data_IF_442134775186
#
_entry.id   IF_442134775186
#
_cell.length_a   1.000
_cell.length_b   1.000
_cell.length_c   1.000
_cell.angle_alpha   90.00
_cell.angle_beta   90.00
_cell.angle_gamma   90.00
#
_symmetry.space_group_name_H-M   'P 1'
#
loop_
_entity.id
_entity.type
_entity.pdbx_description
1 polymer ?
#
# COMPACT_ATOMS: atom_id res chain seq x y z
N UNK A 1 17.69 8.29 3.71
CA UNK A 1 17.09 7.07 2.81
C UNK A 1 16.70 6.27 3.75
N UNK A 2 15.52 5.37 3.77
CA UNK A 2 15.37 4.51 4.57
C UNK A 2 16.48 2.98 3.98
N UNK A 3 16.60 2.69 3.39
CA UNK A 3 17.65 1.85 2.35
C UNK A 3 18.16 2.21 0.98
N UNK A 4 19.22 1.61 0.94
CA UNK A 4 20.48 1.79 -0.25
C UNK A 4 20.33 0.35 -1.35
N UNK A 5 19.92 0.63 -2.50
CA UNK A 5 20.02 -0.68 -4.02
C UNK A 5 20.94 -0.50 -5.24
N UNK A 6 21.99 -0.77 -4.54
CA UNK A 6 23.24 -0.60 -5.17
C UNK A 6 23.90 -1.69 -6.55
N UNK A 7 23.68 -1.29 -7.40
CA UNK A 7 24.28 -2.06 -8.52
C UNK A 7 25.97 -2.16 -9.24
N UNK A 8 26.77 -2.60 -9.03
CA UNK A 8 27.86 -2.40 -9.52
C UNK A 8 28.41 -1.34 -9.04
N UNK A 9 28.42 -0.43 -7.72
CA UNK A 9 28.27 0.85 -7.35
C UNK A 9 30.37 1.05 -7.32
N UNK A 10 31.03 2.23 -7.58
CA UNK A 10 31.88 2.87 -7.21
C UNK A 10 31.69 3.08 -5.52
N UNK A 11 32.42 2.78 -5.22
CA UNK A 11 32.34 3.10 -3.84
C UNK A 11 33.58 4.04 -3.22
N UNK A 12 35.08 3.58 -3.39
CA UNK A 12 36.18 3.82 -2.75
C UNK A 12 36.61 4.42 -3.99
N UNK A 13 37.17 5.30 -3.45
CA UNK A 13 38.30 6.83 -4.51
C UNK A 13 39.95 6.37 -4.22
N UNK A 14 39.84 5.13 -3.20
CA UNK A 14 41.27 4.66 -3.07
C UNK A 14 42.19 4.15 -4.22
N UNK A 15 42.73 2.83 -4.14
CA UNK A 15 43.36 2.03 -4.69
C UNK A 15 42.14 1.19 -5.55
N UNK A 16 42.17 0.64 -6.33
CA UNK A 16 40.78 -0.20 -7.40
C UNK A 16 39.88 0.43 -7.56
N UNK A 17 39.83 1.55 -7.00
CA UNK A 17 38.15 2.98 -8.00
C UNK A 17 38.14 2.73 -9.41
N UNK A 18 37.51 3.05 -9.86
CA UNK A 18 37.22 3.29 -11.04
C UNK A 18 37.79 4.99 -11.63
N UNK A 19 38.68 4.61 -12.10
CA UNK A 19 39.63 6.06 -12.76
C UNK A 19 38.71 7.10 -12.67
N UNK A 20 37.69 6.96 -13.99
CA UNK A 20 37.57 7.96 -14.62
C UNK A 20 36.13 8.68 -13.52
N UNK A 21 35.69 7.95 -12.67
CA UNK A 21 34.37 8.26 -11.71
C UNK A 21 35.28 9.23 -11.09
N UNK A 22 36.59 8.37 -10.44
CA UNK A 22 37.12 9.57 -9.56
C UNK A 22 37.99 11.22 -9.61
N UNK A 23 38.31 10.47 -10.86
CA UNK A 23 38.88 11.88 -11.84
C UNK A 23 37.48 12.81 -12.12
N UNK A 24 36.85 12.68 -12.88
CA UNK A 24 35.04 13.44 -12.70
C UNK A 24 34.51 14.10 -11.26
N UNK A 25 34.94 13.16 -10.29
CA UNK A 25 34.62 13.97 -9.11
C UNK A 25 35.39 14.87 -8.39
N UNK A 26 37.06 14.50 -8.28
CA UNK A 26 37.83 14.93 -7.18
C UNK A 26 38.77 15.48 -8.30
N UNK A 27 38.72 15.54 -9.49
CA UNK A 27 39.77 16.39 -10.48
C UNK A 27 40.90 15.18 -10.46
N UNK A 28 41.91 15.98 -11.72
CA UNK A 28 42.95 14.82 -11.48
C UNK A 28 44.17 14.75 -10.83
N UNK A 29 44.24 15.84 -9.77
CA UNK A 29 44.96 15.79 -8.56
C UNK A 29 44.45 16.25 -6.88
N UNK A 30 43.38 14.74 -6.80
CA UNK A 30 43.08 15.24 -5.24
C UNK A 30 43.81 14.72 -4.25
N UNK A 31 43.57 15.42 -3.12
CA UNK A 31 44.05 15.06 -2.11
C UNK A 31 44.06 13.92 -1.64
N UNK A 32 44.83 12.99 -0.22
CA UNK A 32 44.56 12.40 0.17
C UNK A 32 43.32 12.49 1.31
N UNK A 33 42.82 13.27 1.60
CA UNK A 33 42.17 14.17 2.52
C UNK A 33 40.50 14.17 1.64
N UNK A 34 40.69 14.49 0.76
CA UNK A 34 39.59 14.50 -0.73
C UNK A 34 39.09 12.98 -0.82
N UNK A 35 39.87 12.55 -1.28
CA UNK A 35 40.14 10.77 -1.53
C UNK A 35 39.27 9.61 -0.62
N UNK A 36 39.95 10.13 0.67
CA UNK A 36 39.50 9.70 1.80
C UNK A 36 37.86 10.03 2.22
N UNK A 37 37.79 10.94 2.42
CA UNK A 37 36.57 11.65 2.43
C UNK A 37 35.23 10.85 1.48
N UNK A 38 35.34 11.10 0.40
CA UNK A 38 34.73 10.65 -0.72
C UNK A 38 34.94 9.24 -0.96
N UNK A 39 35.33 8.14 -0.67
CA UNK A 39 35.44 7.45 0.26
C UNK A 39 34.46 6.55 0.79
N UNK A 40 33.60 6.21 0.41
CA UNK A 40 31.91 5.66 0.74
C UNK A 40 31.84 4.55 2.08
N UNK A 41 32.96 3.67 2.15
CA UNK A 41 33.49 3.04 2.42
C UNK A 41 33.81 2.98 3.99
N UNK A 42 34.74 4.18 3.83
CA UNK A 42 35.47 4.66 5.35
C UNK A 42 34.34 6.04 6.32
N UNK A 43 32.83 6.00 5.40
CA UNK A 43 32.04 6.94 6.18
C UNK A 43 31.20 6.16 6.65
N UNK A 44 31.02 5.06 6.40
CA UNK A 44 30.12 3.98 7.25
C UNK A 44 29.88 4.09 8.48
N UNK A 45 28.63 4.41 9.16
CA UNK A 45 28.49 4.52 10.89
C UNK A 45 27.06 3.55 11.01
N UNK A 46 26.48 3.42 11.77
CA UNK A 46 25.51 2.31 12.62
C UNK A 46 24.18 3.11 12.20
N UNK A 47 24.17 4.88 11.81
CA UNK A 47 22.96 5.70 10.77
C UNK A 47 23.39 5.04 9.72
N UNK A 48 23.64 4.78 8.91
CA UNK A 48 24.22 4.39 7.30
C UNK A 48 22.95 3.73 6.90
N UNK A 49 22.20 3.47 6.11
CA UNK A 49 21.00 3.02 6.03
C UNK A 49 21.43 1.41 5.28
N UNK A 50 20.77 0.36 5.42
CA UNK A 50 20.83 -0.79 5.16
C UNK A 50 20.90 -0.97 3.46
N UNK A 51 21.55 -2.21 2.98
CA UNK A 51 22.30 -1.98 1.17
C UNK A 51 21.73 -3.41 1.41
N UNK A 52 21.56 -3.39 -0.33
CA UNK A 52 21.29 -4.54 -1.15
C UNK A 52 22.64 -4.17 -1.91
N UNK A 53 23.29 -4.67 -2.23
CA UNK A 53 24.18 -5.23 -3.30
C UNK A 53 24.37 -6.25 -4.24
N UNK A 54 24.54 -5.60 -5.38
CA UNK A 54 24.53 -6.69 -6.93
C UNK A 54 26.03 -6.46 -7.40
N UNK A 55 26.82 -7.50 -7.77
CA UNK A 55 28.10 -7.33 -8.60
C UNK A 55 27.82 -8.60 -9.60
N UNK A 56 28.79 -8.09 -10.65
CA UNK A 56 30.08 -9.14 -11.33
C UNK A 56 30.92 -9.59 -10.70
N UNK A 57 31.38 -10.83 -10.91
CA UNK A 57 33.18 -10.82 -10.53
C UNK A 57 33.44 -10.47 -11.76
N UNK A 58 33.12 -10.27 -12.95
CA UNK A 58 34.03 -10.18 -13.97
C UNK A 58 34.02 -8.92 -14.63
N UNK A 59 33.40 -7.68 -13.34
CA UNK A 59 33.46 -6.28 -13.61
C UNK A 59 34.57 -5.68 -14.01
N UNK A 60 35.18 -5.16 -15.16
CA UNK A 60 36.27 -4.75 -15.73
C UNK A 60 36.73 -3.32 -15.51
N UNK A 61 35.54 -2.75 -15.37
CA UNK A 61 35.01 -1.44 -15.20
C UNK A 61 35.04 -0.98 -14.18
N UNK A 62 34.70 -1.55 -13.18
CA UNK A 62 34.35 -0.97 -11.67
C UNK A 62 34.42 -2.15 -11.05
N UNK A 63 35.79 -2.75 -10.34
CA UNK A 63 36.11 -3.76 -9.61
C UNK A 63 35.58 -4.21 -8.37
N UNK A 64 35.15 -5.63 -8.56
CA UNK A 64 33.53 -5.86 -7.66
C UNK A 64 34.22 -5.67 -6.10
N UNK A 65 35.51 -5.68 -6.18
CA UNK A 65 36.07 -5.03 -4.32
C UNK A 65 35.35 -3.58 -3.94
N UNK A 66 34.78 -2.77 -5.12
CA UNK A 66 34.14 -1.47 -4.01
C UNK A 66 33.27 -1.74 -3.36
N UNK A 67 31.79 -2.81 -3.90
CA UNK A 67 30.77 -3.18 -3.24
C UNK A 67 30.82 -4.23 -2.03
N UNK A 68 32.30 -5.15 -2.17
CA UNK A 68 32.75 -6.15 -1.07
C UNK A 68 33.04 -5.26 -0.22
N UNK A 69 33.86 -4.43 -0.33
CA UNK A 69 34.74 -3.74 1.03
C UNK A 69 34.06 -2.68 1.73
N UNK A 70 32.66 -2.28 0.84
CA UNK A 70 31.23 -1.03 1.42
C UNK A 70 30.30 -2.85 2.43
N UNK A 71 30.05 -3.31 1.99
CA UNK A 71 29.33 -4.83 2.93
C UNK A 71 29.99 -4.92 4.25
N UNK A 72 31.55 -4.99 3.89
CA UNK A 72 32.32 -5.04 4.80
C UNK A 72 32.14 -3.68 6.07
N UNK A 73 32.50 -3.21 5.97
CA UNK A 73 31.89 -1.58 6.55
C UNK A 73 30.73 -1.77 7.31
N UNK A 74 29.64 -2.34 6.11
CA UNK A 74 28.45 -1.98 6.55
C UNK A 74 28.39 -2.69 8.25
N UNK A 75 28.60 -4.30 7.37
CA UNK A 75 28.96 -4.88 8.97
C UNK A 75 29.38 -5.03 10.23
N UNK A 76 30.82 -4.49 9.74
CA UNK A 76 31.33 -3.43 11.25
C UNK A 76 30.81 -2.77 11.81
N UNK A 77 29.84 -2.17 11.25
CA UNK A 77 29.31 -0.90 12.01
C UNK A 77 27.41 -1.50 12.38
N UNK A 78 27.35 -2.94 12.22
CA UNK A 78 26.26 -3.52 12.61
C UNK A 78 24.99 -3.15 11.88
N UNK A 79 24.97 -2.32 10.82
CA UNK A 79 24.18 -1.99 9.29
C UNK A 79 24.06 -3.15 8.99
N UNK A 80 22.68 -3.46 8.47
CA UNK A 80 21.95 -4.65 8.15
C UNK A 80 22.51 -4.54 6.24
N UNK A 81 23.06 -5.99 5.74
CA UNK A 81 23.21 -5.39 4.46
C UNK A 81 23.31 -7.51 3.69
N UNK A 82 22.42 -7.21 2.25
CA UNK A 82 22.94 -8.44 1.59
C UNK A 82 23.78 -8.00 0.21
N UNK A 83 24.58 -8.83 -0.04
CA UNK A 83 25.48 -8.94 -1.02
C UNK A 83 25.57 -9.78 -2.33
N UNK A 84 24.92 -10.02 -3.09
CA UNK A 84 24.76 -10.73 -4.10
C UNK A 84 26.06 -10.84 -5.23
N UNK A 85 26.69 -11.57 -5.51
CA UNK A 85 27.84 -11.84 -6.67
C UNK A 85 27.60 -12.52 -7.59
N UNK A 86 27.70 -11.85 -8.57
CA UNK A 86 27.31 -13.32 -10.28
C UNK A 86 28.35 -13.49 -10.68
N UNK A 87 28.86 -14.59 -11.19
CA UNK A 87 29.70 -15.28 -11.79
C UNK A 87 30.37 -14.04 -12.84
N UNK A 88 29.36 -13.73 -14.18
CA UNK A 88 29.33 -12.82 -15.13
C UNK A 88 28.72 -11.53 -15.50
N UNK A 89 28.73 -10.86 -16.03
CA UNK A 89 27.48 -9.47 -16.27
C UNK A 89 28.50 -8.67 -16.59
N UNK A 90 30.10 -8.52 -16.19
CA UNK A 90 30.83 -7.21 -16.89
C UNK A 90 30.23 -6.26 -15.69
N UNK A 91 29.88 -4.84 -16.37
CA UNK A 91 29.41 -3.86 -15.79
C UNK A 91 28.38 -3.52 -16.75
N UNK A 92 27.36 -2.39 -15.64
CA UNK A 92 26.48 -1.91 -16.58
C UNK A 92 24.75 -2.54 -16.93
N UNK A 93 24.62 -4.11 -16.52
CA UNK A 93 23.87 -4.75 -16.99
C UNK A 93 22.22 -4.14 -16.68
N UNK A 94 22.38 -3.04 -15.64
CA UNK A 94 21.17 -3.11 -14.70
C UNK A 94 19.98 -3.79 -15.03
N UNK A 95 18.77 -3.60 -15.23
CA UNK A 95 17.47 -4.00 -15.55
C UNK A 95 17.92 -4.75 -17.41
N UNK A 96 18.59 -4.79 -17.97
CA UNK A 96 18.84 -5.57 -18.91
C UNK A 96 17.91 -6.70 -19.20
N UNK A 97 17.06 -7.28 -20.40
CA UNK A 97 16.84 -8.74 -20.41
C UNK A 97 17.82 -9.37 -20.90
N UNK A 98 19.04 -8.97 -21.69
CA UNK A 98 19.94 -9.83 -21.81
C UNK A 98 21.42 -10.28 -20.91
N UNK A 99 20.91 -10.07 -19.48
CA UNK A 99 21.49 -10.19 -18.07
C UNK A 99 20.90 -11.64 -17.85
N UNK A 100 21.97 -12.25 -17.79
CA UNK A 100 21.95 -13.58 -17.37
C UNK A 100 20.93 -13.96 -16.29
N UNK A 101 21.47 -13.26 -15.22
CA UNK A 101 20.99 -13.21 -14.27
C UNK A 101 20.17 -12.39 -13.74
N UNK A 102 19.19 -11.42 -14.64
CA UNK A 102 18.32 -10.61 -14.62
C UNK A 102 17.24 -11.60 -13.42
N UNK A 103 17.00 -12.48 -13.47
CA UNK A 103 15.75 -12.88 -13.07
C UNK A 103 15.65 -13.01 -11.46
N UNK A 104 16.62 -13.58 -11.07
CA UNK A 104 17.48 -14.01 -9.88
C UNK A 104 17.64 -13.11 -9.22
N UNK A 105 18.61 -11.94 -9.68
CA UNK A 105 18.45 -10.73 -8.57
C UNK A 105 17.26 -9.77 -8.77
N UNK A 106 16.67 -9.95 -9.31
CA UNK A 106 15.43 -9.49 -9.29
C UNK A 106 14.54 -9.70 -8.46
N UNK A 107 14.52 -11.47 -8.40
CA UNK A 107 13.56 -12.40 -7.23
C UNK A 107 14.62 -12.01 -5.78
N UNK A 108 16.05 -12.07 -5.58
CA UNK A 108 16.33 -11.80 -4.45
C UNK A 108 16.16 -10.15 -3.87
N UNK A 109 16.24 -8.97 -4.76
CA UNK A 109 15.80 -8.17 -4.37
C UNK A 109 14.00 -7.74 -4.07
N UNK A 110 13.16 -8.18 -4.73
CA UNK A 110 11.98 -8.80 -3.88
C UNK A 110 11.38 -9.15 -2.90
N UNK A 111 12.58 -10.47 -2.82
CA UNK A 111 12.55 -10.90 -1.42
C UNK A 111 13.30 -9.94 -0.48
N UNK A 112 14.09 -9.47 -0.36
CA UNK A 112 14.69 -8.81 0.08
C UNK A 112 14.19 -7.26 0.95
N UNK A 113 13.23 -6.44 -0.28
CA UNK A 113 12.67 -5.69 0.21
C UNK A 113 11.15 -6.25 0.57
N UNK A 114 10.57 -7.45 0.45
CA UNK A 114 9.54 -7.50 1.67
C UNK A 114 10.06 -8.44 2.87
N UNK A 115 11.22 -9.22 3.20
CA UNK A 115 11.91 -9.90 4.12
C UNK A 115 12.76 -9.25 4.85
N UNK A 116 13.82 -8.09 4.33
CA UNK A 116 14.52 -7.73 4.67
C UNK A 116 15.15 -5.93 4.94
N UNK A 117 13.95 -5.32 4.52
CA UNK A 117 14.00 -4.03 4.82
C UNK A 117 13.51 -3.87 5.91
N UNK A 118 14.35 -3.49 7.03
CA UNK A 118 13.53 -3.48 8.57
C UNK A 118 13.61 -2.02 8.28
N UNK A 119 11.96 -1.89 8.10
CA UNK A 119 11.24 -0.87 8.07
C UNK A 119 10.85 -1.09 9.53
N UNK A 120 10.80 0.37 10.77
CA UNK A 120 10.23 -0.23 12.31
C UNK A 120 9.63 -0.95 12.41
N UNK A 121 9.89 -2.24 13.23
CA UNK A 121 9.00 -3.33 12.89
C UNK A 121 7.27 -3.13 13.10
N UNK A 122 6.73 -2.04 12.96
CA UNK A 122 5.83 -1.45 13.25
C UNK A 122 4.67 -1.15 12.09
N UNK A 123 5.66 -1.21 10.71
CA UNK A 123 4.87 -0.99 9.82
C UNK A 123 4.19 -1.93 9.43
N UNK A 124 3.12 -2.43 9.20
CA UNK A 124 2.37 -3.14 8.81
C UNK A 124 2.42 -2.93 7.02
N UNK A 125 2.36 -4.06 6.19
CA UNK A 125 2.37 -3.97 4.58
C UNK A 125 1.56 -2.55 3.92
N UNK A 126 0.18 -3.13 4.87
CA UNK A 126 -0.94 -1.61 4.07
C UNK A 126 -0.32 -0.10 4.71
N UNK A 127 0.50 0.01 5.62
CA UNK A 127 0.87 1.36 6.01
C UNK A 127 1.90 2.25 4.79
N UNK A 128 3.19 1.10 4.19
CA UNK A 128 4.47 1.31 3.46
C UNK A 128 3.37 2.04 2.10
N UNK A 129 2.57 0.96 1.58
CA UNK A 129 1.83 0.92 0.73
C UNK A 129 0.77 2.16 0.21
N UNK A 130 -0.02 2.33 1.43
CA UNK A 130 -1.01 3.33 1.60
C UNK A 130 0.41 4.77 1.52
N UNK A 131 1.10 5.33 1.95
CA UNK A 131 1.88 6.09 2.19
C UNK A 131 2.51 6.46 0.35
N UNK A 132 2.60 5.62 -0.82
CA UNK A 132 2.67 5.74 -1.77
C UNK A 132 1.55 6.46 -2.55
N UNK A 133 0.26 6.27 -2.10
CA UNK A 133 -0.87 6.72 -2.69
C UNK A 133 -0.80 8.54 -2.36
N UNK A 134 -0.18 9.13 -1.15
CA UNK A 134 -0.37 10.20 -0.62
C UNK A 134 -0.89 11.46 -1.98
N UNK A 135 -1.64 11.98 -2.14
CA UNK A 135 -1.19 13.03 -3.63
C UNK A 135 -1.87 12.92 -4.92
N UNK A 136 -2.21 11.13 -5.17
CA UNK A 136 -2.79 10.73 -5.87
C UNK A 136 -4.38 11.45 -5.86
N UNK A 137 -4.27 11.52 -7.49
CA UNK A 137 -5.81 12.16 -7.54
C UNK A 137 -7.66 11.58 -7.00
N UNK A 138 -7.96 12.51 -6.54
CA UNK A 138 -9.90 12.02 -6.40
C UNK A 138 -10.23 12.01 -7.70
N UNK A 139 -10.85 10.85 -8.09
CA UNK A 139 -11.67 11.12 -9.38
C UNK A 139 -12.89 9.85 -8.84
N UNK A 140 -13.99 10.11 -9.38
CA UNK A 140 -14.99 9.21 -8.65
C UNK A 140 -15.52 8.92 -9.79
N UNK A 141 -16.07 7.52 -9.85
CA UNK A 141 -16.52 6.72 -10.98
C UNK A 141 -15.70 6.37 -12.68
N UNK A 142 -14.62 5.70 -11.65
CA UNK A 142 -13.37 5.94 -12.67
C UNK A 142 -13.68 4.17 -12.94
N UNK A 143 -14.25 3.09 -12.48
CA UNK A 143 -14.70 2.12 -12.71
C UNK A 143 -15.92 1.98 -13.57
N UNK A 144 -17.07 2.77 -14.00
CA UNK A 144 -17.81 2.65 -15.00
C UNK A 144 -17.84 3.28 -16.38
N UNK A 145 -16.67 3.22 -17.23
CA UNK A 145 -16.46 3.60 -18.19
C UNK A 145 -16.28 2.64 -19.50
N UNK A 146 -16.71 1.59 -19.57
CA UNK A 146 -17.34 0.74 -20.21
C UNK A 146 -18.11 0.58 -20.23
N UNK A 147 -19.09 -0.19 -21.51
CA UNK A 147 -20.09 -1.31 -21.25
C UNK A 147 -20.54 -2.12 -20.63
N UNK A 148 -19.72 -2.99 -20.84
CA UNK A 148 -18.94 -3.98 -19.93
C UNK A 148 -18.55 -3.89 -18.69
N UNK A 149 -18.67 -4.93 -17.73
CA UNK A 149 -18.14 -5.53 -16.62
C UNK A 149 -16.59 -5.33 -17.03
N UNK A 150 -15.40 -5.38 -16.56
CA UNK A 150 -13.93 -5.75 -16.95
C UNK A 150 -13.31 -5.44 -15.29
N UNK A 151 -12.59 -6.17 -14.80
CA UNK A 151 -11.24 -5.72 -13.98
C UNK A 151 -10.71 -4.03 -14.58
N UNK A 152 -11.02 -3.07 -13.86
CA UNK A 152 -10.44 -1.75 -14.41
C UNK A 152 -9.06 -1.48 -13.53
N UNK A 153 -7.87 -1.48 -13.69
CA UNK A 153 -6.59 -1.25 -12.86
C UNK A 153 -6.54 0.32 -13.50
N UNK A 154 -6.36 1.19 -12.62
CA UNK A 154 -6.14 2.97 -12.79
C UNK A 154 -5.89 3.52 -11.48
N UNK A 155 -4.40 2.89 -11.12
CA UNK A 155 -4.21 3.28 -9.86
C UNK A 155 -3.70 4.82 -9.65
N UNK A 156 -3.54 5.41 -10.66
CA UNK A 156 -3.03 7.02 -11.03
C UNK A 156 -4.46 8.29 -10.26
N UNK A 157 -5.75 7.62 -9.96
CA UNK A 157 -6.27 8.11 -9.75
C UNK A 157 -7.39 7.39 -8.84
N UNK A 158 -8.35 7.28 -8.06
CA UNK A 158 -8.69 6.75 -6.79
C UNK A 158 -9.81 7.53 -6.58
N UNK A 159 -11.37 6.57 -6.41
CA UNK A 159 -12.02 7.22 -5.13
C UNK A 159 -11.55 6.39 -3.26
N UNK A 160 -12.31 6.93 -2.63
CA UNK A 160 -12.26 6.05 -1.65
C UNK A 160 -12.33 4.65 -1.13
N UNK A 161 -12.83 4.10 -2.17
CA UNK A 161 -12.92 2.41 -2.14
C UNK A 161 -11.90 2.18 -2.82
N UNK A 162 -11.93 2.42 -4.31
CA UNK A 162 -10.53 1.90 -4.88
C UNK A 162 -9.26 2.06 -4.28
N UNK A 163 -8.95 3.42 -3.82
CA UNK A 163 -7.89 3.53 -2.75
C UNK A 163 -7.62 2.65 -1.82
N UNK A 164 -8.35 1.88 -1.01
CA UNK A 164 -8.33 0.96 0.02
C UNK A 164 -8.41 -0.66 -0.73
N UNK A 165 -9.32 -0.61 -2.12
CA UNK A 165 -8.77 -1.83 -2.81
C UNK A 165 -7.42 -2.21 -3.36
N UNK A 166 -6.72 -0.98 -4.05
CA UNK A 166 -5.91 -1.07 -4.53
C UNK A 166 -4.54 -1.46 -3.27
N UNK A 167 -4.50 -0.45 -2.25
CA UNK A 167 -3.53 -0.65 -1.03
C UNK A 167 -3.81 -2.02 -0.47
N UNK A 168 -5.03 -2.83 -0.45
CA UNK A 168 -5.36 -3.80 -0.11
C UNK A 168 -4.33 -5.29 -1.26
N UNK A 169 -4.68 -5.04 -2.09
CA UNK A 169 -4.53 -5.71 -3.02
C UNK A 169 -2.81 -5.90 -3.41
N UNK A 170 -2.27 -5.05 -3.22
CA UNK A 170 -0.67 -4.70 -3.04
C UNK A 170 -0.33 -5.51 -2.09
N UNK A 171 -1.07 -5.07 -0.68
CA UNK A 171 -0.31 -5.75 0.26
C UNK A 171 -0.49 -7.40 0.66
N UNK A 172 -1.38 -7.36 0.29
CA UNK A 172 -1.92 -9.27 0.00
C UNK A 172 -0.42 -9.95 -0.74
N UNK A 173 0.20 -9.46 -1.80
CA UNK A 173 1.55 -9.94 -2.38
C UNK A 173 0.85 -10.56 -3.38
N UNK A 174 2.03 -11.10 -4.18
CA UNK A 174 1.67 -12.30 -5.26
C UNK A 174 0.97 -11.92 -6.73
N UNK A 175 -0.14 -11.74 -6.82
CA UNK A 175 -0.79 -11.44 -8.36
C UNK A 175 -1.73 -10.17 -7.61
N UNK A 176 -1.28 -8.93 -8.04
CA UNK A 176 -2.21 -7.56 -7.66
C UNK A 176 -3.62 -7.74 -8.14
N UNK A 177 -3.42 -8.12 -9.59
CA UNK A 177 -4.73 -7.99 -10.66
C UNK A 177 -5.77 -9.57 -9.78
N UNK A 178 -5.03 -10.56 -9.10
CA UNK A 178 -6.13 -11.87 -8.99
C UNK A 178 -6.56 -11.15 -7.50
N UNK A 179 -6.02 -10.25 -6.84
CA UNK A 179 -5.92 -10.22 -5.34
C UNK A 179 -6.99 -8.99 -5.60
N UNK A 180 -7.14 -7.92 -6.42
CA UNK A 180 -7.84 -6.82 -7.01
C UNK A 180 -9.33 -7.65 -7.39
N UNK A 181 -9.50 -8.74 -8.35
CA UNK A 181 -10.79 -9.10 -8.20
C UNK A 181 -11.32 -9.46 -6.96
N UNK A 182 -10.40 -10.83 -6.29
CA UNK A 182 -11.10 -11.36 -5.60
C UNK A 182 -11.41 -10.28 -4.37
N UNK A 183 -11.59 -9.26 -4.28
CA UNK A 183 -11.61 -7.89 -3.31
C UNK A 183 -12.74 -7.41 -3.80
N UNK A 184 -12.85 -7.27 -5.05
CA UNK A 184 -13.77 -6.24 -5.45
C UNK A 184 -15.03 -6.69 -5.95
N UNK A 185 -14.82 -8.07 -6.56
CA UNK A 185 -16.28 -8.90 -6.95
C UNK A 185 -16.65 -9.91 -6.52
N UNK A 186 -17.99 -10.07 -6.21
CA UNK A 186 -18.49 -11.19 -5.62
C UNK A 186 -17.53 -12.45 -5.87
N UNK A 187 -17.28 -12.88 -4.66
CA UNK A 187 -16.57 -14.08 -4.99
C UNK A 187 -15.40 -14.47 -6.09
N UNK A 188 -14.81 -13.45 -6.17
CA UNK A 188 -14.06 -13.00 -7.13
C UNK A 188 -14.83 -13.24 -9.07
N UNK A 189 -15.69 -13.12 -9.07
CA UNK A 189 -16.24 -13.75 -10.54
C UNK A 189 -16.72 -12.65 -11.06
N UNK A 190 -16.12 -12.02 -12.05
CA UNK A 190 -16.78 -11.15 -13.16
C UNK A 190 -18.24 -11.49 -13.59
N UNK A 191 -19.10 -11.29 -13.67
CA UNK A 191 -20.49 -11.38 -14.24
C UNK A 191 -21.43 -10.49 -13.88
N UNK A 192 -20.78 -8.98 -15.14
CA UNK A 192 -21.79 -7.72 -15.30
C UNK A 192 -21.77 -7.33 -14.04
N UNK A 193 -22.60 -5.77 -14.19
CA UNK A 193 -21.96 -4.78 -13.19
C UNK A 193 -22.18 -4.98 -11.71
N UNK A 194 -23.76 -5.79 -11.41
CA UNK A 194 -23.99 -6.29 -9.96
C UNK A 194 -23.41 -7.59 -9.33
N UNK A 195 -22.30 -8.13 -10.11
CA UNK A 195 -21.20 -8.83 -9.75
C UNK A 195 -19.91 -7.73 -8.57
N UNK A 196 -19.74 -6.62 -9.03
CA UNK A 196 -18.77 -5.86 -8.31
C UNK A 196 -19.80 -5.33 -6.58
N UNK A 197 -19.01 -5.60 -5.59
CA UNK A 197 -19.37 -5.20 -4.83
C UNK A 197 -19.58 -3.78 -3.75
N UNK A 198 -20.82 -3.36 -4.67
CA UNK A 198 -21.19 -1.90 -4.35
C UNK A 198 -21.30 -1.37 -2.94
N UNK A 199 -22.18 -2.69 -2.32
CA UNK A 199 -22.60 -1.73 -0.74
C UNK A 199 -21.19 -2.15 0.01
N UNK A 200 -20.52 -1.11 0.58
CA UNK A 200 -19.39 -1.32 1.54
C UNK A 200 -19.32 -2.56 2.51
N UNK A 201 -21.02 -2.92 3.23
CA UNK A 201 -20.68 -4.16 4.06
C UNK A 201 -21.15 -5.17 3.18
N UNK A 202 -20.92 -5.12 2.10
CA UNK A 202 -21.20 -6.73 1.17
C UNK A 202 -19.77 -6.80 0.76
N UNK A 203 -18.89 -6.06 0.65
CA UNK A 203 -17.45 -6.19 0.50
C UNK A 203 -16.91 -6.60 1.74
N UNK A 204 -17.08 -5.76 2.69
CA UNK A 204 -16.52 -6.25 4.19
C UNK A 204 -17.30 -7.89 4.37
N UNK A 205 -18.49 -8.48 4.07
CA UNK A 205 -18.96 -9.72 4.44
C UNK A 205 -18.45 -10.67 3.38
N UNK A 206 -17.90 -10.08 2.06
CA UNK A 206 -17.06 -10.95 0.85
C UNK A 206 -15.71 -11.12 0.85
N UNK A 207 -15.14 -10.16 1.93
CA UNK A 207 -13.97 -10.49 2.16
C UNK A 207 -13.53 -11.28 3.55
N UNK A 208 -14.36 -11.14 4.42
CA UNK A 208 -14.47 -12.09 5.48
C UNK A 208 -14.49 -13.73 5.21
N UNK A 209 -15.40 -13.44 4.14
CA UNK A 209 -15.38 -15.24 3.56
C UNK A 209 -14.59 -15.63 2.73
N UNK A 210 -13.83 -15.12 2.05
CA UNK A 210 -12.85 -15.16 1.48
C UNK A 210 -11.54 -15.22 2.57
N UNK A 211 -11.59 -15.08 3.69
CA UNK A 211 -10.15 -15.22 4.56
C UNK A 211 -9.16 -13.82 4.26
N UNK A 212 -10.04 -12.92 3.42
CA UNK A 212 -8.83 -11.59 2.97
C UNK A 212 -8.77 -10.52 4.19
N UNK A 213 -9.94 -10.91 4.76
CA UNK A 213 -10.35 -9.59 5.92
C UNK A 213 -10.61 -9.95 7.09
N UNK A 214 -10.92 -9.58 8.30
CA UNK A 214 -11.50 -9.87 9.78
C UNK A 214 -12.11 -8.49 10.00
N UNK A 215 -13.18 -8.66 10.92
CA UNK A 215 -14.15 -7.56 11.57
C UNK A 215 -13.13 -7.58 12.96
N UNK A 216 -12.32 -6.96 12.69
CA UNK A 216 -11.71 -6.39 13.80
C UNK A 216 -13.02 -5.47 15.17
N UNK A 217 -13.92 -5.26 14.62
CA UNK A 217 -15.14 -4.26 15.45
C UNK A 217 -16.01 -5.78 15.92
N UNK A 218 -16.25 -6.34 15.56
CA UNK A 218 -16.97 -7.78 16.06
C UNK A 218 -16.90 -8.68 16.89
N UNK A 219 -15.07 -8.49 17.12
CA UNK A 219 -14.25 -9.18 18.41
C UNK A 219 -14.43 -7.90 19.76
N UNK A 220 -14.59 -6.52 19.00
CA UNK A 220 -14.12 -5.87 20.39
C UNK A 220 -15.54 -4.63 20.47
N UNK A 221 -15.96 -4.61 20.10
CA UNK A 221 -17.52 -4.09 20.19
C UNK A 221 -18.89 -4.41 20.48
N UNK A 222 -19.53 -4.46 21.59
CA UNK A 222 -20.68 -5.13 21.99
C UNK A 222 -21.87 -4.08 21.50
N UNK A 223 -21.58 -2.94 20.59
CA UNK A 223 -22.45 -2.32 19.80
C UNK A 223 -22.72 -3.10 18.38
N UNK A 224 -24.24 -2.96 18.40
CA UNK A 224 -24.68 -3.80 17.17
C UNK A 224 -25.80 -2.60 16.10
N UNK A 225 -26.02 -2.73 14.90
CA UNK A 225 -27.12 -2.17 14.51
C UNK A 225 -27.38 -2.87 13.41
N UNK A 226 -28.45 -3.25 13.60
CA UNK A 226 -28.92 -3.86 11.71
C UNK A 226 -28.88 -2.97 10.46
N UNK A 227 -28.43 -3.67 9.84
CA UNK A 227 -28.12 -3.28 8.05
C UNK A 227 -29.64 -2.53 7.70
N UNK A 228 -29.83 -1.65 6.88
CA UNK A 228 -30.86 -1.45 6.41
C UNK A 228 -30.24 -1.04 4.80
N UNK A 229 -30.48 -1.31 3.60
CA UNK A 229 -30.00 -1.18 2.44
C UNK A 229 -30.86 -0.97 1.36
N UNK A 230 -30.64 -0.37 0.88
CA UNK A 230 -31.55 0.30 -0.75
C UNK A 230 -31.61 1.34 -1.64
N UNK A 231 -29.97 2.15 -1.24
CA UNK A 231 -29.27 3.25 -1.80
C UNK A 231 -29.48 2.81 -3.45
N UNK A 232 -28.88 2.34 -3.70
CA UNK A 232 -28.55 1.94 -5.34
C UNK A 232 -29.42 1.01 -5.90
N UNK A 233 -30.19 0.80 -5.68
CA UNK A 233 -31.65 0.40 -6.24
C UNK A 233 -33.00 1.16 -6.05
N UNK A 234 -32.86 2.04 -5.17
CA UNK A 234 -33.63 3.13 -5.03
C UNK A 234 -33.50 4.18 -6.20
N UNK A 235 -32.12 4.47 -6.56
CA UNK A 235 -32.35 6.21 -7.17
C UNK A 235 -30.67 5.68 -8.25
N UNK A 236 -31.53 4.58 -9.11
CA UNK A 236 -30.46 4.02 -10.32
C UNK A 236 -30.23 5.24 -11.30
N UNK A 237 -31.01 5.97 -11.30
CA UNK A 237 -30.55 7.30 -12.25
C UNK A 237 -28.97 7.86 -11.34
N UNK A 238 -28.40 7.84 -10.44
CA UNK A 238 -27.72 8.06 -9.98
C UNK A 238 -26.17 7.17 -10.65
N UNK A 239 -26.76 5.68 -11.02
CA UNK A 239 -25.37 5.08 -11.48
C UNK A 239 -25.61 5.04 -13.18
N UNK A 240 -24.73 4.83 -13.94
CA UNK A 240 -24.94 4.67 -15.27
C UNK A 240 -25.36 3.59 -15.79
N UNK A 241 -25.03 1.97 -15.08
CA UNK A 241 -25.37 1.01 -15.25
C UNK A 241 -26.64 0.24 -14.46
N UNK A 242 -27.23 1.18 -14.06
CA UNK A 242 -28.86 1.32 -13.17
C UNK A 242 -29.54 1.88 -14.22
N UNK A 243 -29.52 2.97 -14.32
CA UNK A 243 -30.06 4.22 -15.33
C UNK A 243 -31.16 3.51 -16.02
N UNK A 244 -30.25 2.58 -16.87
CA UNK A 244 -31.47 2.22 -18.02
C UNK A 244 -31.53 -0.23 -18.35
N UNK A 245 -30.92 -0.16 -16.99
CA UNK A 245 -30.91 -1.50 -16.79
C UNK A 245 -31.98 -2.14 -15.68
N UNK A 246 -33.07 -2.16 -15.81
CA UNK A 246 -34.41 -2.79 -14.52
C UNK A 246 -33.70 -3.90 -14.18
N UNK A 247 -32.71 -4.90 -15.18
CA UNK A 247 -32.27 -5.69 -14.72
C UNK A 247 -31.64 -5.83 -13.61
N UNK A 248 -30.64 -4.85 -13.87
CA UNK A 248 -29.42 -4.61 -12.94
C UNK A 248 -30.26 -3.95 -11.64
N UNK A 249 -31.02 -3.35 -11.54
CA UNK A 249 -31.83 -2.41 -10.56
C UNK A 249 -32.24 -3.67 -10.09
N UNK A 250 -32.82 -4.77 -10.22
CA UNK A 250 -33.82 -5.62 -9.69
C UNK A 250 -32.20 -6.33 -8.78
N UNK A 251 -31.58 -6.98 -9.69
CA UNK A 251 -30.23 -7.71 -8.94
C UNK A 251 -30.01 -6.81 -7.64
N UNK A 252 -29.76 -5.31 -7.86
CA UNK A 252 -28.78 -5.20 -6.70
C UNK A 252 -29.81 -4.92 -6.11
N UNK A 253 -31.12 -4.89 -5.98
CA UNK A 253 -32.37 -5.19 -4.79
C UNK A 253 -32.58 -6.18 -3.99
N UNK A 254 -32.18 -7.29 -4.99
CA UNK A 254 -31.81 -8.95 -4.39
C UNK A 254 -30.76 -8.73 -3.57
N UNK A 255 -29.36 -8.32 -3.11
CA UNK A 255 -28.76 -8.26 -2.88
C UNK A 255 -28.76 -7.22 -1.62
N UNK A 256 -28.93 -5.60 -1.73
CA UNK A 256 -29.03 -5.01 -0.53
C UNK A 256 -30.17 -5.85 -0.02
N UNK A 257 -31.44 -6.14 -0.18
CA UNK A 257 -32.51 -7.17 0.62
C UNK A 257 -31.36 -9.08 1.53
N UNK A 258 -30.82 -9.09 0.97
CA UNK A 258 -30.33 -10.46 1.45
C UNK A 258 -29.46 -9.73 2.45
N UNK A 259 -28.81 -8.21 2.48
CA UNK A 259 -27.92 -8.13 3.59
C UNK A 259 -28.83 -7.41 4.80
N UNK A 260 -29.75 -6.76 4.20
CA UNK A 260 -30.71 -5.60 5.34
C UNK A 260 -31.61 -6.84 6.06
N UNK A 261 -31.45 -6.33 7.63
CA UNK A 261 -31.54 -7.19 8.59
C UNK A 261 -31.07 -7.86 9.49
N UNK A 262 -29.96 -8.33 8.38
CA UNK A 262 -28.10 -8.73 9.36
C UNK A 262 -27.58 -7.55 10.36
N UNK A 263 -27.15 -8.15 11.35
CA UNK A 263 -26.79 -8.00 12.61
C UNK A 263 -25.47 -7.46 12.75
N UNK A 264 -24.65 -6.22 12.63
CA UNK A 264 -23.36 -6.18 12.33
C UNK A 264 -22.88 -5.69 13.91
N UNK A 265 -21.64 -5.27 13.75
CA UNK A 265 -21.14 -4.70 14.93
C UNK A 265 -20.42 -3.43 14.80
N UNK A 266 -20.59 -2.23 15.36
CA UNK A 266 -20.49 -0.84 15.19
C UNK A 266 -19.67 -0.09 15.77
N UNK A 267 -18.57 0.81 16.01
CA UNK A 267 -18.56 1.71 17.36
C UNK A 267 -19.19 3.54 17.10
N UNK A 268 -20.03 3.61 17.66
CA UNK A 268 -20.67 4.85 17.96
C UNK A 268 -19.49 5.70 17.73
N UNK A 269 -19.63 7.44 17.26
CA UNK A 269 -18.49 8.14 16.83
C UNK A 269 -18.17 8.58 18.37
N UNK A 270 -19.35 8.83 19.86
CA UNK A 270 -18.78 9.08 20.97
C UNK A 270 -17.93 8.40 21.66
N UNK A 271 -18.03 7.20 21.45
CA UNK A 271 -16.88 6.04 21.97
C UNK A 271 -15.28 5.72 21.84
N UNK A 272 -15.51 6.94 20.55
CA UNK A 272 -13.70 7.12 19.86
C UNK A 272 -12.99 8.43 20.29
N UNK A 273 -12.44 8.12 21.14
CA UNK A 273 -10.99 9.18 21.65
C UNK A 273 -10.18 9.51 20.41
N UNK A 274 -9.44 10.72 20.44
CA UNK A 274 -8.59 11.19 20.00
C UNK A 274 -7.30 10.13 19.33
N UNK A 275 -6.97 9.01 20.57
CA UNK A 275 -6.23 8.24 20.67
C UNK A 275 -6.45 6.83 19.85
N UNK A 276 -8.25 7.24 19.45
CA UNK A 276 -8.13 5.65 19.38
C UNK A 276 -8.39 4.85 20.27
N UNK A 277 -8.85 3.48 19.82
CA UNK A 277 -8.64 2.45 20.90
C UNK A 277 -7.31 1.34 20.90
N UNK A 278 -7.30 0.89 22.05
CA UNK A 278 -6.48 -0.27 21.53
C UNK A 278 -6.47 -1.41 21.24
N UNK A 279 -7.09 -1.65 20.15
CA UNK A 279 -7.87 -2.59 19.54
C UNK A 279 -7.63 -2.56 18.03
N UNK A 280 -7.43 -0.72 17.85
CA UNK A 280 -7.66 -0.35 16.24
C UNK A 280 -5.88 -0.25 16.38
N UNK A 281 -5.44 -0.46 14.91
CA UNK A 281 -3.89 -0.59 14.82
C UNK A 281 -3.79 -0.06 13.62
N UNK A 282 -2.85 0.69 13.27
CA UNK A 282 -1.95 1.27 12.17
C UNK A 282 -2.17 0.35 11.02
N UNK A 283 -3.17 0.63 9.45
CA UNK A 283 -3.07 -0.06 8.32
C UNK A 283 -4.54 -0.84 8.40
N UNK A 284 -5.42 -0.84 9.77
CA UNK A 284 -6.93 -1.09 9.53
C UNK A 284 -7.93 -0.49 8.67
N UNK A 285 -8.73 -0.87 7.84
CA UNK A 285 -9.17 -0.20 6.78
C UNK A 285 -10.53 0.26 8.07
N UNK A 286 -10.75 1.77 7.91
CA UNK A 286 -11.95 2.27 8.63
C UNK A 286 -13.09 2.33 7.55
N UNK A 287 -14.32 1.82 7.50
CA UNK A 287 -15.61 2.20 6.99
C UNK A 287 -16.57 2.76 7.92
N UNK A 288 -16.74 4.71 7.44
CA UNK A 288 -17.26 5.66 8.42
C UNK A 288 -19.16 5.02 8.16
N UNK A 289 -19.54 4.64 8.81
CA UNK A 289 -20.66 4.76 8.67
C UNK A 289 -22.08 5.75 9.32
N UNK A 290 -23.30 5.92 8.29
CA UNK A 290 -23.62 7.07 7.91
C UNK A 290 -25.39 6.78 8.87
N UNK A 291 -26.15 7.81 8.97
CA UNK A 291 -27.46 8.06 9.29
C UNK A 291 -28.49 8.19 7.61
N UNK A 292 -27.63 8.22 6.57
CA UNK A 292 -28.21 8.45 5.19
C UNK A 292 -29.04 7.03 5.07
N UNK A 293 -30.13 7.70 4.74
CA UNK A 293 -31.54 6.54 4.49
C UNK A 293 -31.12 5.36 3.31
N UNK A 294 -30.93 4.20 3.64
CA UNK A 294 -30.46 2.97 2.59
C UNK A 294 -29.35 2.77 2.29
N UNK A 295 -28.21 3.80 3.04
CA UNK A 295 -26.61 3.53 2.56
C UNK A 295 -26.39 3.33 4.23
N UNK A 296 -25.24 2.39 4.46
CA UNK A 296 -24.50 1.79 5.54
C UNK A 296 -23.32 2.84 5.92
N UNK A 297 -22.66 2.69 4.80
CA UNK A 297 -20.95 3.59 5.07
C UNK A 297 -21.20 4.97 4.11
N UNK A 298 -20.98 5.59 4.49
CA UNK A 298 -20.22 6.38 3.58
C UNK A 298 -19.47 6.92 3.36
N UNK A 299 -18.00 6.51 3.66
CA UNK A 299 -16.74 6.59 3.67
C UNK A 299 -16.03 5.63 3.98
N UNK A 300 -15.01 5.66 3.07
CA UNK A 300 -13.82 4.63 3.79
C UNK A 300 -12.22 4.77 3.86
N UNK A 301 -11.04 4.72 4.41
CA UNK A 301 -10.35 4.82 4.16
C UNK A 301 -9.23 3.85 5.01
N UNK A 302 -7.72 4.36 5.72
CA UNK A 302 -6.78 3.75 6.41
C UNK A 302 -6.53 4.69 7.71
N UNK A 303 -6.58 3.64 8.94
CA UNK A 303 -6.27 3.78 9.94
C UNK A 303 -4.84 4.20 10.25
N UNK A 304 -4.06 5.09 10.64
CA UNK A 304 -2.81 5.98 10.65
C UNK A 304 -2.46 6.68 12.12
N UNK A 305 -1.95 6.46 12.76
CA UNK A 305 -1.41 6.84 13.93
C UNK A 305 -0.31 8.12 13.64
N UNK A 306 -0.72 9.06 14.24
CA UNK A 306 0.71 10.07 14.60
C UNK A 306 0.78 10.82 15.90
N UNK A 307 1.36 10.75 16.63
CA UNK A 307 1.93 11.60 17.57
C UNK A 307 0.50 10.65 19.00
N UNK A 308 0.15 9.55 18.93
CA UNK A 308 -0.37 8.99 19.46
C UNK A 308 -2.08 9.15 19.43
N UNK A 309 -2.40 9.40 18.21
CA UNK A 309 -3.66 9.89 17.46
C UNK A 309 -3.91 9.57 16.38
N UNK A 310 -5.16 8.64 16.36
CA UNK A 310 -5.81 7.96 15.13
C UNK A 310 -6.35 9.28 14.25
N UNK A 311 -5.50 9.32 13.13
CA UNK A 311 -6.15 9.77 11.75
C UNK A 311 -7.00 8.85 10.85
N UNK A 312 -6.96 9.61 9.66
CA UNK A 312 -7.32 8.55 8.69
C UNK A 312 -6.37 9.10 7.52
N UNK A 313 -5.81 8.11 6.32
CA UNK A 313 -5.47 8.55 5.05
C UNK A 313 -6.34 7.83 4.28
N UNK A 314 -6.98 8.51 3.24
CA UNK A 314 -8.31 8.47 2.92
C UNK A 314 -8.44 9.55 1.62
N UNK A 315 -8.73 9.07 0.31
CA UNK A 315 -8.85 9.81 -0.97
C UNK A 315 -10.14 10.63 -0.99
N UNK A 316 -9.65 12.24 -0.51
CA UNK A 316 -10.51 12.92 -0.27
C UNK A 316 -11.57 13.82 -1.21
N UNK A 317 -12.89 13.71 -1.23
CA UNK A 317 -13.23 14.30 -2.48
C UNK A 317 -13.18 15.75 -2.15
N UNK A 318 -13.22 16.12 -1.40
CA UNK A 318 -13.27 17.60 -1.07
C UNK A 318 -11.99 18.06 -1.05
N UNK A 319 -11.03 17.55 -0.97
CA UNK A 319 -9.75 18.17 -1.04
C UNK A 319 -8.87 17.42 -2.55
N UNK A 320 -10.10 16.64 -3.39
CA UNK A 320 -9.12 16.32 -4.58
C UNK A 320 -8.64 15.38 -4.88
N UNK A 321 -7.72 14.25 -3.73
CA UNK A 321 -6.88 13.76 -3.70
C UNK A 321 -6.54 12.90 -2.46
N UNK A 322 -5.43 11.77 -2.32
CA UNK A 322 -5.21 10.86 -1.26
C UNK A 322 -4.27 12.13 -0.27
N UNK A 323 -5.13 11.72 0.98
CA UNK A 323 -4.55 12.83 2.20
C UNK A 323 -4.49 12.24 3.64
N UNK A 324 -3.51 12.56 4.38
CA UNK A 324 -3.67 11.94 5.64
C UNK A 324 -4.57 13.16 6.44
N UNK A 325 -5.75 13.18 7.17
CA UNK A 325 -6.45 13.94 7.66
C UNK A 325 -6.02 14.96 8.75
N UNK A 326 -6.04 15.91 8.54
CA UNK A 326 -5.13 17.14 9.85
C UNK A 326 -5.88 16.67 11.16
N UNK A 327 -7.11 16.65 11.36
CA UNK A 327 -7.66 16.34 12.40
C UNK A 327 -7.78 14.62 13.00
N UNK A 328 -7.70 14.61 14.43
CA UNK A 328 -8.12 13.04 14.58
C UNK A 328 -9.14 12.63 14.40
N UNK A 329 -9.16 11.03 13.64
CA UNK A 329 -10.69 10.73 13.48
C UNK A 329 -11.38 11.24 13.72
N UNK A 330 -11.76 10.95 15.42
CA UNK A 330 -13.13 11.54 16.29
C UNK A 330 -13.66 12.56 15.99
N UNK A 331 -12.13 13.69 15.60
CA UNK A 331 -12.32 15.25 15.69
C UNK A 331 -13.25 14.88 14.14
N UNK A 332 -13.29 14.60 13.08
CA UNK A 332 -13.54 14.46 11.49
C UNK A 332 -14.98 13.65 11.70
N UNK A 333 -15.39 12.85 12.38
CA UNK A 333 -16.57 12.40 12.86
C UNK A 333 -17.33 13.07 12.92
N UNK A 334 -16.86 13.89 14.47
CA UNK A 334 -17.79 15.07 15.10
C UNK A 334 -18.39 16.41 13.77
N UNK A 335 -17.37 16.28 13.45
CA UNK A 335 -17.55 17.83 12.29
C UNK A 335 -18.65 17.19 11.77
N UNK A 336 -18.93 15.92 11.53
CA UNK A 336 -19.89 15.35 9.77
C UNK A 336 -20.54 15.16 10.75
N UNK A 337 -22.17 15.33 10.47
CA UNK A 337 -23.30 15.46 10.97
C UNK A 337 -23.75 14.20 10.73
N UNK A 338 -23.85 13.79 9.54
CA UNK A 338 -24.10 13.04 8.65
C UNK A 338 -23.59 11.17 9.38
N UNK A 339 -22.59 11.16 9.81
CA UNK A 339 -21.58 10.16 10.26
C UNK A 339 -22.05 10.02 11.56
N UNK A 340 -21.95 8.84 12.02
CA UNK A 340 -22.24 7.93 13.12
C UNK A 340 -21.61 6.81 14.35
N UNK A 341 -20.31 6.99 13.24
CA UNK A 341 -19.44 6.09 14.08
C UNK A 341 -18.57 5.39 12.58
N UNK A 342 -17.95 4.21 13.43
CA UNK A 342 -16.99 3.20 12.31
C UNK A 342 -17.62 2.01 12.56
N UNK A 343 -16.82 1.41 11.63
CA UNK A 343 -16.66 -0.51 11.27
C UNK A 343 -15.10 -0.57 10.86
N UNK A 344 -14.70 -1.17 11.40
CA UNK A 344 -12.71 -2.01 11.47
C UNK A 344 -12.56 -2.65 11.21
N UNK A 345 -12.27 -3.30 10.01
CA UNK A 345 -11.58 -4.19 9.29
C UNK A 345 -10.22 -4.49 9.27
N UNK A 346 -9.57 -5.38 9.35
CA UNK A 346 -8.18 -5.85 9.15
C UNK A 346 -7.78 -6.39 8.24
N UNK A 347 -6.65 -6.92 7.50
CA UNK A 347 -6.30 -7.44 6.38
C UNK A 347 -5.77 -9.07 6.97
N UNK A 348 -6.31 -9.77 6.88
CA UNK A 348 -5.90 -11.14 7.54
C UNK A 348 -4.60 -11.92 6.66
N UNK A 349 -3.52 -12.26 7.52
CA UNK A 349 -2.14 -12.68 6.97
C UNK A 349 -2.21 -13.64 6.62
N UNK A 350 -1.94 -14.70 5.67
CA UNK A 350 -1.98 -15.89 4.83
C UNK A 350 -1.16 -16.97 5.90
#
# INVERSE_FOLDING_TARGET
PDFQILLYPVVTMLQNTHGGSRNELLGKSPTTEQIRHFSNELQVTSDTPQAFIVLSSDDGAVPPSNGVNYYLALQKNNVPASLHVYPTGGHGWGYRDNFKYKQQWTQELEKWLRDGVVFPQDAEPMLRIRKSYLGTKYVANTLDQGTEETLVIAPQTVDCLTFVEYTLAQALGSSFADNLQKIRYRDGIIDGYTSRLHDTSDWIENGVRQGLLEDVTARNSAQTTKLSLSYMSTHPKQYKHLADSPENVKRMAEYEKALSGKKVHWLPKNKLPDTGLPWIMDGDVIAITTKLPGLDIAHVGIANFVNGKLHLLHASSTLGKVVLSEEPLSQMLNNNKSWTGIRVVRMSHP
#
